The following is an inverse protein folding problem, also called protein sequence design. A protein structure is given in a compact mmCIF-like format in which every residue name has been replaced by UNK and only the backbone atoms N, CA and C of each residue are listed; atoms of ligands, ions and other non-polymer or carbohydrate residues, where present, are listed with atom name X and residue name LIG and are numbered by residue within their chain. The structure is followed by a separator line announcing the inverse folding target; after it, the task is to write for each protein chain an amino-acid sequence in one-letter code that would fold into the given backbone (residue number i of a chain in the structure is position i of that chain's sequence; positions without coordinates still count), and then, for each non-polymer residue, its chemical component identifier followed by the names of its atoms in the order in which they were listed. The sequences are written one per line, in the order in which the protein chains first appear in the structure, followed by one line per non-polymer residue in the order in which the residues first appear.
data_IF_085745940414
#
_entry.id   IF_085745940414
#
_cell.length_a   1.000
_cell.length_b   1.000
_cell.length_c   1.000
_cell.angle_alpha   90.00
_cell.angle_beta   90.00
_cell.angle_gamma   90.00
#
_symmetry.space_group_name_H-M   'P 1'
#
loop_
_entity.id
_entity.type
_entity.pdbx_description
1 polymer ?
#
# COMPACT_ATOMS: atom_id res chain seq x y z
N UNK A 1 -17.57 7.78 25.62
CA UNK A 1 -16.46 7.70 24.78
C UNK A 1 -16.39 7.61 23.56
N UNK A 2 -16.75 8.26 22.35
CA UNK A 2 -16.81 7.61 21.04
C UNK A 2 -15.71 7.56 20.36
N UNK A 3 -14.78 6.31 20.17
CA UNK A 3 -13.62 6.37 19.55
C UNK A 3 -14.12 6.44 18.18
N UNK A 4 -13.96 7.36 17.57
CA UNK A 4 -13.97 8.31 16.31
C UNK A 4 -13.64 6.55 15.24
N UNK A 5 -14.15 6.22 14.52
CA UNK A 5 -13.93 4.91 13.63
C UNK A 5 -13.04 5.92 12.28
N UNK A 6 -12.09 5.74 12.06
CA UNK A 6 -11.31 6.58 10.87
C UNK A 6 -12.12 6.52 10.31
N UNK A 7 -12.86 7.47 9.74
CA UNK A 7 -13.15 7.85 8.06
C UNK A 7 -13.16 7.18 7.34
N UNK A 8 -14.41 6.07 6.63
CA UNK A 8 -14.06 6.00 5.56
C UNK A 8 -12.62 5.90 4.69
N UNK A 9 -11.74 5.11 4.66
CA UNK A 9 -10.49 5.61 3.79
C UNK A 9 -10.64 5.08 2.81
N UNK A 10 -11.47 5.69 1.93
CA UNK A 10 -11.82 4.90 0.11
C UNK A 10 -10.27 4.74 -0.39
N UNK A 11 -9.67 3.66 -0.18
CA UNK A 11 -8.82 3.30 -0.99
C UNK A 11 -9.21 3.18 -2.27
N UNK A 12 -8.92 4.23 -2.68
CA UNK A 12 -8.78 4.27 -4.24
C UNK A 12 -8.25 3.02 -5.43
N UNK A 13 -9.21 2.50 -6.02
CA UNK A 13 -8.54 1.10 -6.84
C UNK A 13 -8.12 2.08 -7.90
N UNK A 14 -7.52 1.73 -8.38
CA UNK A 14 -6.58 1.94 -9.72
C UNK A 14 -6.39 0.45 -10.96
N UNK A 15 -7.33 -0.18 -11.04
CA UNK A 15 -7.00 -1.29 -11.90
C UNK A 15 -6.11 -1.78 -12.47
N UNK A 16 -5.33 -0.94 -13.53
CA UNK A 16 -4.16 -1.22 -14.31
C UNK A 16 -2.79 -1.70 -13.53
N UNK A 17 -2.90 -1.39 -12.42
CA UNK A 17 -1.53 -1.82 -11.13
C UNK A 17 -2.14 -3.00 -11.00
N UNK A 18 -3.07 -4.03 -11.27
CA UNK A 18 -3.41 -5.37 -10.83
C UNK A 18 -2.41 -6.49 -11.55
N UNK A 19 -1.55 -7.33 -10.68
CA UNK A 19 -0.81 -8.09 -11.48
C UNK A 19 0.78 -7.41 -12.31
N UNK A 20 0.91 -6.12 -11.76
CA UNK A 20 2.15 -5.17 -12.63
C UNK A 20 3.34 -5.53 -11.04
N UNK A 21 4.07 -5.44 -11.70
CA UNK A 21 5.29 -5.85 -10.58
C UNK A 21 6.18 -4.37 -9.91
N UNK A 22 6.28 -4.55 -8.37
CA UNK A 22 6.47 -3.08 -7.89
C UNK A 22 7.82 -3.67 -7.00
N UNK A 23 8.82 -3.07 -7.31
CA UNK A 23 9.93 -2.99 -6.21
C UNK A 23 10.21 -1.35 -5.37
N UNK A 24 9.84 -1.83 -3.69
CA UNK A 24 10.31 -0.94 -3.16
C UNK A 24 11.57 -0.86 -2.38
N UNK A 25 12.14 0.26 -2.40
CA UNK A 25 13.61 0.00 -1.68
C UNK A 25 13.19 1.08 -0.54
N UNK A 26 13.96 0.96 0.44
CA UNK A 26 13.78 1.46 1.89
C UNK A 26 12.42 0.89 2.51
N UNK A 27 11.68 -0.41 2.74
CA UNK A 27 10.43 -0.72 2.54
C UNK A 27 10.63 -1.05 4.29
N UNK A 28 11.55 -0.93 4.84
CA UNK A 28 11.61 -1.59 6.54
C UNK A 28 10.82 -0.43 7.30
N UNK A 29 10.52 0.78 7.24
CA UNK A 29 9.91 1.77 8.07
C UNK A 29 8.97 3.18 7.05
N UNK A 30 8.12 3.78 7.90
CA UNK A 30 8.02 4.97 6.87
C UNK A 30 7.31 5.03 5.68
N UNK A 31 8.07 5.88 4.49
CA UNK A 31 6.84 6.05 3.53
C UNK A 31 7.28 4.75 2.75
N UNK A 32 8.25 4.10 2.69
CA UNK A 32 8.53 2.57 1.45
C UNK A 32 7.67 1.20 2.42
N UNK A 33 7.95 1.34 3.97
CA UNK A 33 7.00 0.58 3.89
C UNK A 33 4.69 0.78 3.95
N UNK A 34 5.00 2.26 4.18
CA UNK A 34 3.37 2.35 3.86
C UNK A 34 3.25 2.99 1.98
N UNK A 35 4.18 2.54 1.12
CA UNK A 35 3.59 2.12 -0.06
C UNK A 35 3.63 0.67 -0.69
N UNK A 36 4.66 0.06 0.22
CA UNK A 36 4.13 -1.39 -0.06
C UNK A 36 3.02 -2.15 0.29
N UNK A 37 2.40 -1.68 1.35
CA UNK A 37 1.08 -1.77 1.42
C UNK A 37 -0.11 -1.83 0.86
N UNK A 38 0.22 0.07 0.05
CA UNK A 38 0.05 0.43 -0.58
C UNK A 38 -0.68 -0.19 -1.76
N UNK A 39 1.14 -0.48 -2.68
CA UNK A 39 0.54 -1.50 -3.99
C UNK A 39 -0.13 -2.69 -3.69
N UNK A 40 0.74 -3.68 -2.44
CA UNK A 40 -0.16 -4.55 -2.47
C UNK A 40 -1.60 -4.71 -2.16
N UNK A 41 -2.55 -3.96 -1.93
CA UNK A 41 -3.94 -3.69 -1.63
C UNK A 41 -4.40 -3.43 -3.29
N UNK A 42 -3.17 -2.85 -4.32
CA UNK A 42 -3.77 -2.82 -5.51
C UNK A 42 -3.39 -4.09 -6.27
N UNK A 43 -3.35 -5.18 -5.70
CA UNK A 43 -3.10 -6.78 -6.18
C UNK A 43 -1.56 -6.15 -7.36
N UNK A 44 -0.70 -5.63 -6.90
CA UNK A 44 0.59 -5.87 -7.77
C UNK A 44 1.27 -6.90 -6.93
N UNK A 45 2.21 -7.22 -7.31
CA UNK A 45 3.55 -8.22 -6.98
C UNK A 45 4.44 -7.40 -6.77
N UNK A 46 5.00 -7.29 -4.89
CA UNK A 46 5.78 -6.44 -4.50
C UNK A 46 6.65 -6.86 -4.15
N UNK A 47 7.82 -6.97 -4.88
CA UNK A 47 9.35 -6.68 -3.23
C UNK A 47 9.66 -5.93 -3.09
N UNK A 48 10.25 -6.18 -2.42
CA UNK A 48 10.74 -5.12 -0.96
C UNK A 48 12.01 -5.69 -0.71
N UNK A 49 13.26 -4.14 -0.51
CA UNK A 49 14.44 -4.11 -0.34
C UNK A 49 14.53 -3.54 1.01
N UNK A 50 15.44 -3.47 1.49
CA UNK A 50 16.05 -2.45 2.78
C UNK A 50 17.08 -1.66 2.43
#
# INVERSE_FOLDING_TARGET
MATRRPADMTTLAIPDLAGKAVLVTGASTGIGAALARAYAAQKCRVALHY
#
